data_IF_815706418175
#
_entry.id   IF_815706418175
#
_cell.length_a   1.000
_cell.length_b   1.000
_cell.length_c   1.000
_cell.angle_alpha   90.00
_cell.angle_beta   90.00
_cell.angle_gamma   90.00
#
_symmetry.space_group_name_H-M   'P 1'
#
loop_
_entity.id
_entity.type
_entity.pdbx_description
1 polymer ?
2 non-polymer ?
3 non-polymer ?
4 water ?
#
# COMPACT_ATOMS: atom_id res chain seq x y z
N UNK A 39 -5.25 11.96 16.52
CA UNK A 39 -3.97 11.75 17.19
C UNK A 39 -4.15 11.63 18.70
N UNK A 40 -4.85 12.60 19.28
CA UNK A 40 -5.31 12.53 20.66
C UNK A 40 -6.77 12.11 20.62
N UNK A 41 -7.23 11.86 19.40
CA UNK A 41 -8.61 11.50 19.14
C UNK A 41 -8.96 10.10 19.62
N UNK A 42 -10.25 9.81 19.68
CA UNK A 42 -10.72 8.46 19.98
C UNK A 42 -10.32 7.58 18.81
N UNK A 43 -10.36 6.26 19.01
CA UNK A 43 -10.08 5.34 17.93
C UNK A 43 -11.08 5.54 16.80
N UNK A 44 -12.35 5.76 17.16
CA UNK A 44 -13.39 5.99 16.16
C UNK A 44 -13.10 7.22 15.30
N UNK A 45 -12.62 8.29 15.92
CA UNK A 45 -12.35 9.52 15.18
C UNK A 45 -11.07 9.42 14.36
N UNK A 46 -10.08 8.68 14.86
CA UNK A 46 -8.88 8.43 14.08
C UNK A 46 -9.27 7.72 12.79
N UNK A 47 -10.18 6.76 12.90
CA UNK A 47 -10.61 6.02 11.72
C UNK A 47 -11.41 6.92 10.77
N UNK A 48 -12.23 7.82 11.31
CA UNK A 48 -12.94 8.77 10.46
C UNK A 48 -11.98 9.67 9.69
N UNK A 49 -10.87 10.05 10.33
CA UNK A 49 -9.86 10.85 9.63
C UNK A 49 -9.25 10.04 8.48
N UNK A 50 -8.91 8.79 8.74
CA UNK A 50 -8.33 7.96 7.67
C UNK A 50 -9.30 7.78 6.52
N UNK A 51 -10.57 7.51 6.83
CA UNK A 51 -11.56 7.33 5.78
C UNK A 51 -11.71 8.63 4.98
N UNK A 52 -11.67 9.77 5.67
CA UNK A 52 -11.78 11.05 4.97
C UNK A 52 -10.59 11.26 4.03
N UNK A 53 -9.40 10.83 4.46
CA UNK A 53 -8.22 10.96 3.60
C UNK A 53 -8.34 10.04 2.40
N UNK A 54 -8.77 8.80 2.64
CA UNK A 54 -9.03 7.88 1.53
C UNK A 54 -10.05 8.46 0.54
N UNK A 55 -11.17 8.97 1.05
CA UNK A 55 -12.18 9.52 0.15
C UNK A 55 -11.62 10.67 -0.69
N UNK A 56 -10.84 11.54 -0.06
CA UNK A 56 -10.24 12.66 -0.79
C UNK A 56 -9.33 12.20 -1.91
N UNK A 57 -8.78 10.99 -1.80
CA UNK A 57 -7.82 10.51 -2.79
C UNK A 57 -8.47 10.18 -4.12
N UNK A 58 -9.81 10.14 -4.16
CA UNK A 58 -10.49 9.89 -5.43
C UNK A 58 -10.17 10.98 -6.44
N UNK A 59 -9.77 12.15 -5.95
CA UNK A 59 -9.44 13.27 -6.84
C UNK A 59 -7.98 13.24 -7.25
N UNK A 60 -7.24 12.23 -6.81
CA UNK A 60 -5.85 12.07 -7.23
C UNK A 60 -5.77 10.98 -8.29
N UNK A 61 -5.11 11.28 -9.39
CA UNK A 61 -5.04 10.31 -10.47
C UNK A 61 -4.04 9.20 -10.15
N UNK A 62 -4.30 8.02 -10.70
CA UNK A 62 -3.33 6.94 -10.72
C UNK A 62 -2.75 6.92 -12.13
N UNK A 63 -1.49 7.33 -12.28
CA UNK A 63 -0.90 7.51 -13.61
C UNK A 63 -0.74 6.22 -14.40
N UNK A 64 -1.37 6.18 -15.57
CA UNK A 64 -1.14 5.09 -16.52
C UNK A 64 -2.29 4.12 -16.72
N UNK A 65 -3.29 4.17 -15.83
CA UNK A 65 -4.46 3.31 -15.96
C UNK A 65 -5.72 4.14 -15.72
N UNK A 66 -6.88 3.61 -16.11
CA UNK A 66 -8.12 4.37 -16.03
C UNK A 66 -8.79 4.28 -14.66
N UNK A 67 -8.01 4.55 -13.61
CA UNK A 67 -8.53 4.55 -12.24
C UNK A 67 -7.93 5.72 -11.47
N UNK A 68 -8.53 6.04 -10.33
CA UNK A 68 -7.94 7.01 -9.40
C UNK A 68 -7.31 6.33 -8.18
N UNK A 69 -6.72 7.12 -7.29
CA UNK A 69 -5.99 6.55 -6.15
C UNK A 69 -6.92 5.81 -5.20
N UNK A 70 -8.15 6.29 -5.06
CA UNK A 70 -9.10 5.63 -4.16
C UNK A 70 -9.47 4.25 -4.68
N UNK A 71 -9.78 4.17 -5.97
CA UNK A 71 -10.05 2.87 -6.58
C UNK A 71 -8.87 1.91 -6.43
N UNK A 72 -7.65 2.44 -6.57
CA UNK A 72 -6.45 1.61 -6.39
C UNK A 72 -6.40 1.02 -4.97
N UNK A 73 -6.54 1.88 -3.96
CA UNK A 73 -6.52 1.43 -2.58
C UNK A 73 -7.60 0.38 -2.31
N UNK A 74 -8.81 0.68 -2.74
CA UNK A 74 -9.94 -0.23 -2.50
C UNK A 74 -9.79 -1.59 -3.18
N UNK A 75 -9.26 -1.61 -4.41
CA UNK A 75 -9.05 -2.87 -5.11
C UNK A 75 -8.01 -3.73 -4.40
N UNK A 76 -6.95 -3.09 -3.93
CA UNK A 76 -5.91 -3.81 -3.21
C UNK A 76 -6.49 -4.47 -1.96
N UNK A 77 -7.28 -3.71 -1.20
CA UNK A 77 -7.90 -4.26 0.01
C UNK A 77 -8.85 -5.39 -0.35
N UNK A 78 -9.58 -5.23 -1.44
CA UNK A 78 -10.52 -6.25 -1.90
C UNK A 78 -9.80 -7.56 -2.27
N UNK A 79 -8.70 -7.47 -3.02
CA UNK A 79 -7.95 -8.69 -3.37
C UNK A 79 -7.38 -9.36 -2.13
N UNK A 80 -6.92 -8.56 -1.17
CA UNK A 80 -6.40 -9.08 0.09
C UNK A 80 -7.48 -9.85 0.83
N UNK A 81 -8.64 -9.22 1.00
CA UNK A 81 -9.68 -9.84 1.82
C UNK A 81 -10.22 -11.10 1.13
N UNK A 82 -10.39 -11.02 -0.18
CA UNK A 82 -10.94 -12.12 -0.95
C UNK A 82 -10.01 -13.34 -0.92
N UNK A 83 -8.72 -13.10 -0.72
CA UNK A 83 -7.74 -14.18 -0.69
C UNK A 83 -7.77 -14.93 0.63
N UNK A 84 -8.51 -14.39 1.60
CA UNK A 84 -8.55 -14.97 2.93
C UNK A 84 -7.45 -14.46 3.85
N UNK A 85 -6.79 -13.37 3.46
CA UNK A 85 -5.72 -12.79 4.28
C UNK A 85 -6.23 -12.28 5.62
N UNK A 86 -5.35 -12.22 6.62
CA UNK A 86 -5.74 -11.75 7.95
C UNK A 86 -5.99 -10.24 7.94
N UNK A 87 -6.58 -9.72 9.01
CA UNK A 87 -6.96 -8.31 9.05
C UNK A 87 -5.80 -7.34 8.89
N UNK A 88 -4.63 -7.69 9.42
CA UNK A 88 -3.48 -6.81 9.28
C UNK A 88 -3.03 -6.73 7.83
N UNK A 89 -3.08 -7.85 7.12
CA UNK A 89 -2.72 -7.85 5.70
C UNK A 89 -3.71 -7.02 4.88
N UNK A 90 -5.00 -7.16 5.17
CA UNK A 90 -6.03 -6.40 4.47
C UNK A 90 -5.84 -4.90 4.71
N UNK A 91 -5.57 -4.51 5.95
CA UNK A 91 -5.39 -3.10 6.28
C UNK A 91 -4.12 -2.55 5.66
N UNK A 92 -3.06 -3.36 5.64
CA UNK A 92 -1.84 -2.94 4.96
C UNK A 92 -2.10 -2.71 3.48
N UNK A 93 -2.89 -3.59 2.87
CA UNK A 93 -3.21 -3.43 1.45
C UNK A 93 -4.05 -2.17 1.21
N UNK A 94 -5.07 -1.97 2.04
CA UNK A 94 -5.91 -0.76 1.96
C UNK A 94 -5.09 0.52 2.06
N UNK A 95 -4.09 0.51 2.94
CA UNK A 95 -3.41 1.74 3.33
C UNK A 95 -1.99 1.88 2.79
N UNK A 96 -1.56 0.98 1.91
CA UNK A 96 -0.12 0.95 1.52
C UNK A 96 0.34 2.25 0.85
N UNK A 97 -0.59 2.97 0.22
CA UNK A 97 -0.22 4.20 -0.49
C UNK A 97 -0.69 5.45 0.25
N UNK A 98 -1.04 5.31 1.53
CA UNK A 98 -1.55 6.43 2.33
C UNK A 98 -0.56 7.60 2.31
N UNK A 99 0.73 7.27 2.24
CA UNK A 99 1.76 8.30 2.16
C UNK A 99 1.61 9.27 0.99
N UNK A 100 0.89 8.86 -0.06
CA UNK A 100 0.70 9.75 -1.21
C UNK A 100 -0.32 10.85 -0.92
N UNK A 101 -1.09 10.71 0.17
CA UNK A 101 -2.16 11.68 0.45
C UNK A 101 -2.51 11.86 1.91
N UNK A 102 -1.53 11.74 2.79
CA UNK A 102 -1.75 12.13 4.18
C UNK A 102 -0.90 13.36 4.47
N UNK A 103 -0.32 13.91 3.40
CA UNK A 103 0.59 15.07 3.39
C UNK A 103 1.02 15.67 4.72
N UNK A 111 1.54 14.68 -5.06
CA UNK A 111 2.30 14.74 -6.30
C UNK A 111 1.52 14.22 -7.49
N UNK A 112 2.19 14.14 -8.64
CA UNK A 112 1.60 13.54 -9.82
C UNK A 112 1.86 12.05 -9.82
N UNK A 113 3.13 11.69 -9.68
CA UNK A 113 3.54 10.29 -9.56
C UNK A 113 3.57 9.88 -8.09
N UNK A 114 3.48 10.87 -7.21
CA UNK A 114 3.32 10.60 -5.80
C UNK A 114 4.31 11.33 -4.91
N UNK A 115 4.28 10.98 -3.63
CA UNK A 115 5.09 11.65 -2.63
C UNK A 115 6.41 10.92 -2.48
N UNK A 116 7.51 11.67 -2.43
CA UNK A 116 8.82 11.09 -2.17
C UNK A 116 8.79 10.30 -0.86
N UNK A 117 9.29 9.07 -0.91
CA UNK A 117 9.33 8.17 0.25
C UNK A 117 7.95 7.95 0.86
N UNK A 118 6.93 7.90 0.01
CA UNK A 118 5.55 7.68 0.49
C UNK A 118 5.42 6.46 1.38
N UNK A 119 6.26 5.45 1.15
CA UNK A 119 6.18 4.23 1.94
C UNK A 119 6.52 4.49 3.42
N UNK A 120 7.47 5.39 3.66
CA UNK A 120 7.85 5.76 5.03
C UNK A 120 6.86 6.77 5.62
N UNK A 121 6.44 7.73 4.80
CA UNK A 121 5.48 8.75 5.25
C UNK A 121 4.19 8.11 5.75
N UNK A 122 3.68 7.15 4.98
CA UNK A 122 2.43 6.48 5.34
C UNK A 122 2.60 5.59 6.55
N UNK A 123 3.67 4.80 6.57
CA UNK A 123 3.91 3.91 7.70
C UNK A 123 4.06 4.70 9.00
N UNK A 124 4.84 5.78 8.97
CA UNK A 124 5.08 6.57 10.17
C UNK A 124 3.81 7.25 10.66
N UNK A 125 2.98 7.72 9.73
CA UNK A 125 1.69 8.31 10.09
C UNK A 125 0.83 7.30 10.84
N UNK A 126 0.75 6.08 10.32
CA UNK A 126 -0.03 5.03 10.97
C UNK A 126 0.58 4.61 12.31
N UNK A 127 1.92 4.58 12.39
CA UNK A 127 2.57 4.32 13.68
C UNK A 127 2.12 5.35 14.71
N UNK A 128 2.05 6.61 14.30
CA UNK A 128 1.61 7.68 15.18
C UNK A 128 0.18 7.50 15.65
N UNK A 129 -0.68 6.96 14.78
CA UNK A 129 -2.09 6.79 15.12
C UNK A 129 -2.33 5.60 16.03
N UNK A 130 -1.37 4.68 16.08
CA UNK A 130 -1.50 3.52 16.95
C UNK A 130 -1.66 2.18 16.26
N UNK A 131 -1.35 2.11 14.96
CA UNK A 131 -1.39 0.83 14.25
C UNK A 131 -0.20 -0.04 14.65
N UNK A 132 -0.32 -1.35 14.43
CA UNK A 132 0.75 -2.27 14.81
C UNK A 132 2.00 -2.10 13.95
N UNK A 133 3.15 -2.45 14.51
CA UNK A 133 4.40 -2.46 13.76
C UNK A 133 4.29 -3.39 12.56
N UNK A 134 3.52 -4.48 12.69
CA UNK A 134 3.39 -5.38 11.54
C UNK A 134 2.79 -4.68 10.31
N UNK A 135 1.68 -3.98 10.51
CA UNK A 135 1.05 -3.23 9.41
C UNK A 135 1.99 -2.16 8.89
N UNK A 136 2.60 -1.41 9.81
CA UNK A 136 3.54 -0.37 9.42
C UNK A 136 4.68 -0.93 8.56
N UNK A 137 5.26 -2.07 8.94
CA UNK A 137 6.38 -2.63 8.16
C UNK A 137 5.98 -3.17 6.79
N UNK A 138 4.78 -3.74 6.69
CA UNK A 138 4.30 -4.24 5.40
C UNK A 138 4.15 -3.08 4.42
N UNK A 139 3.69 -1.94 4.93
CA UNK A 139 3.52 -0.76 4.08
C UNK A 139 4.88 -0.16 3.74
N UNK A 140 5.71 0.01 4.76
CA UNK A 140 7.05 0.55 4.54
C UNK A 140 7.85 -0.30 3.56
N UNK A 141 7.61 -1.60 3.56
CA UNK A 141 8.35 -2.48 2.68
C UNK A 141 7.91 -2.59 1.23
N UNK A 142 6.82 -1.94 0.84
CA UNK A 142 6.25 -2.22 -0.48
C UNK A 142 7.04 -1.63 -1.66
N UNK A 143 7.87 -0.62 -1.40
CA UNK A 143 8.74 -0.13 -2.46
C UNK A 143 9.91 -1.10 -2.65
N UNK A 144 10.48 -1.57 -1.55
CA UNK A 144 11.56 -2.57 -1.63
C UNK A 144 11.07 -3.85 -2.31
N UNK A 145 9.82 -4.23 -2.04
CA UNK A 145 9.24 -5.40 -2.68
C UNK A 145 9.21 -5.21 -4.19
N UNK A 146 8.90 -4.00 -4.64
CA UNK A 146 8.90 -3.73 -6.08
C UNK A 146 10.30 -3.91 -6.64
N UNK A 147 11.29 -3.35 -5.94
CA UNK A 147 12.68 -3.42 -6.40
C UNK A 147 13.18 -4.87 -6.43
N UNK A 148 12.76 -5.65 -5.44
CA UNK A 148 13.10 -7.08 -5.36
C UNK A 148 12.49 -7.88 -6.51
N UNK A 149 11.19 -7.73 -6.74
CA UNK A 149 10.52 -8.48 -7.80
C UNK A 149 11.11 -8.18 -9.19
N UNK A 150 11.43 -6.91 -9.44
CA UNK A 150 12.03 -6.52 -10.71
C UNK A 150 13.43 -7.12 -10.88
N UNK A 151 14.19 -7.14 -9.80
CA UNK A 151 15.56 -7.67 -9.83
C UNK A 151 15.57 -9.18 -10.04
N UNK A 152 14.53 -9.86 -9.55
CA UNK A 152 14.46 -11.31 -9.63
C UNK A 152 14.06 -11.80 -11.02
N UNK A 153 13.03 -11.18 -11.60
CA UNK A 153 12.61 -11.47 -12.96
C UNK A 153 12.39 -10.17 -13.72
N UNK A 154 13.22 -9.90 -14.73
CA UNK A 154 13.06 -8.68 -15.53
C UNK A 154 11.67 -8.58 -16.18
N UNK A 155 11.04 -9.73 -16.38
CA UNK A 155 9.67 -9.79 -16.88
C UNK A 155 8.69 -9.04 -15.98
N UNK A 156 9.04 -8.87 -14.71
CA UNK A 156 8.14 -8.21 -13.76
C UNK A 156 7.94 -6.75 -14.13
N UNK A 157 8.95 -6.17 -14.80
CA UNK A 157 8.88 -4.80 -15.30
C UNK A 157 7.59 -4.53 -16.07
N UNK A 158 7.20 -5.49 -16.91
CA UNK A 158 6.00 -5.35 -17.74
C UNK A 158 4.71 -5.20 -16.91
N UNK A 159 4.70 -5.77 -15.71
CA UNK A 159 3.55 -5.67 -14.82
C UNK A 159 3.37 -4.28 -14.21
N UNK A 160 4.42 -3.46 -14.25
CA UNK A 160 4.41 -2.17 -13.56
C UNK A 160 3.60 -1.10 -14.30
N UNK A 161 2.77 -0.37 -13.56
CA UNK A 161 2.10 0.79 -14.12
C UNK A 161 3.14 1.86 -14.42
N UNK A 162 2.75 2.89 -15.17
CA UNK A 162 3.65 4.01 -15.41
C UNK A 162 4.11 4.66 -14.10
N UNK A 163 3.19 4.85 -13.15
CA UNK A 163 3.57 5.44 -11.87
C UNK A 163 4.64 4.61 -11.15
N UNK A 164 4.41 3.30 -11.04
CA UNK A 164 5.36 2.43 -10.36
C UNK A 164 6.71 2.35 -11.08
N UNK A 165 6.67 2.35 -12.41
CA UNK A 165 7.90 2.23 -13.19
C UNK A 165 8.72 3.52 -13.11
N UNK A 166 8.03 4.66 -13.10
CA UNK A 166 8.69 5.96 -13.17
C UNK A 166 9.49 6.29 -11.91
N UNK A 167 8.96 5.90 -10.76
CA UNK A 167 9.61 6.17 -9.48
C UNK A 167 10.75 5.21 -9.19
N UNK A 168 10.67 4.01 -9.77
CA UNK A 168 11.63 2.94 -9.49
C UNK A 168 13.10 3.35 -9.63
N UNK A 169 13.43 4.06 -10.71
CA UNK A 169 14.80 4.51 -10.91
C UNK A 169 15.33 5.25 -9.68
N UNK A 170 14.54 6.21 -9.21
CA UNK A 170 15.00 7.10 -8.14
C UNK A 170 14.94 6.46 -6.77
N UNK A 171 14.18 5.37 -6.66
CA UNK A 171 14.12 4.57 -5.45
C UNK A 171 15.29 3.58 -5.32
N UNK A 172 16.11 3.50 -6.37
CA UNK A 172 17.30 2.67 -6.33
C UNK A 172 17.40 1.68 -7.48
N UNK A 173 16.39 1.67 -8.34
CA UNK A 173 16.31 0.68 -9.40
C UNK A 173 16.20 -0.75 -8.88
N UNK A 174 16.45 -1.73 -9.76
CA UNK A 174 16.43 -3.14 -9.36
C UNK A 174 17.45 -3.41 -8.26
N UNK A 175 17.13 -4.30 -7.33
CA UNK A 175 18.01 -4.57 -6.20
C UNK A 175 19.33 -5.24 -6.59
N UNK A 176 20.36 -5.00 -5.77
CA UNK A 176 21.64 -5.72 -5.77
C UNK A 176 21.41 -7.19 -5.49
N UNK A 177 22.46 -8.00 -5.64
CA UNK A 177 22.41 -9.34 -5.08
C UNK A 177 22.41 -9.19 -3.56
N UNK A 178 23.23 -8.26 -3.07
CA UNK A 178 23.31 -8.01 -1.64
C UNK A 178 22.01 -7.50 -1.05
N UNK A 179 21.35 -6.60 -1.79
CA UNK A 179 20.09 -6.02 -1.34
C UNK A 179 19.00 -7.08 -1.24
N UNK A 180 18.97 -7.97 -2.23
CA UNK A 180 18.02 -9.07 -2.25
C UNK A 180 18.18 -9.95 -1.02
N UNK A 181 19.43 -10.26 -0.67
CA UNK A 181 19.70 -11.12 0.49
C UNK A 181 19.14 -10.55 1.78
N UNK A 182 19.33 -9.25 1.99
CA UNK A 182 18.85 -8.62 3.21
C UNK A 182 17.33 -8.53 3.21
N UNK A 183 16.75 -8.26 2.05
CA UNK A 183 15.29 -8.19 1.97
C UNK A 183 14.67 -9.57 2.28
N UNK A 184 15.28 -10.62 1.73
CA UNK A 184 14.83 -12.00 1.97
C UNK A 184 14.93 -12.39 3.44
N UNK A 185 15.81 -11.71 4.17
CA UNK A 185 16.00 -11.99 5.59
C UNK A 185 14.92 -11.39 6.50
N UNK A 186 14.13 -10.45 5.97
CA UNK A 186 13.02 -9.87 6.74
C UNK A 186 12.05 -10.96 7.19
N UNK A 187 11.55 -10.85 8.42
CA UNK A 187 10.57 -11.81 8.92
C UNK A 187 9.25 -11.76 8.15
N UNK A 188 8.96 -10.62 7.53
CA UNK A 188 7.71 -10.47 6.79
C UNK A 188 7.96 -10.50 5.27
N UNK A 189 9.09 -11.07 4.87
CA UNK A 189 9.48 -11.17 3.46
C UNK A 189 8.35 -11.65 2.57
N UNK A 190 7.79 -12.82 2.87
CA UNK A 190 6.76 -13.38 2.02
C UNK A 190 5.51 -12.50 2.00
N UNK A 191 5.12 -11.99 3.16
CA UNK A 191 3.93 -11.14 3.23
C UNK A 191 4.13 -9.82 2.47
N UNK A 192 5.34 -9.27 2.50
CA UNK A 192 5.60 -8.03 1.75
C UNK A 192 5.37 -8.26 0.27
N UNK A 193 5.77 -9.44 -0.22
CA UNK A 193 5.61 -9.74 -1.64
C UNK A 193 4.14 -9.87 -2.02
N UNK A 194 3.32 -10.39 -1.11
CA UNK A 194 1.90 -10.54 -1.38
C UNK A 194 1.22 -9.18 -1.48
N UNK A 195 1.59 -8.28 -0.56
CA UNK A 195 1.11 -6.90 -0.61
C UNK A 195 1.44 -6.28 -1.96
N UNK A 196 2.67 -6.50 -2.44
CA UNK A 196 3.07 -5.95 -3.73
C UNK A 196 2.35 -6.60 -4.92
N UNK A 197 2.08 -7.90 -4.83
CA UNK A 197 1.28 -8.55 -5.88
C UNK A 197 -0.12 -7.92 -6.00
N UNK A 198 -0.76 -7.67 -4.87
CA UNK A 198 -2.08 -7.04 -4.88
C UNK A 198 -1.97 -5.61 -5.43
N UNK A 199 -0.91 -4.91 -5.03
CA UNK A 199 -0.59 -3.56 -5.53
C UNK A 199 -0.58 -3.56 -7.06
N UNK A 200 0.09 -4.54 -7.67
CA UNK A 200 0.17 -4.59 -9.13
C UNK A 200 -1.17 -4.97 -9.77
N UNK A 201 -1.99 -5.70 -9.03
CA UNK A 201 -3.27 -6.19 -9.53
C UNK A 201 -4.38 -5.14 -9.39
N UNK A 202 -4.23 -4.22 -8.44
CA UNK A 202 -5.27 -3.24 -8.14
C UNK A 202 -5.33 -2.07 -9.11
N UNK A 203 -5.45 -2.38 -10.39
CA UNK A 203 -5.53 -1.37 -11.44
C UNK A 203 -6.58 -1.76 -12.49
N UNK A 204 -7.61 -2.48 -12.07
CA UNK A 204 -8.64 -2.96 -13.01
C UNK A 204 -9.67 -1.88 -13.33
N UNK A 205 -10.10 -1.80 -14.59
CA UNK A 205 -10.96 -0.71 -15.07
C UNK A 205 -12.44 -0.81 -14.68
N UNK A 206 -13.03 -2.00 -14.82
CA UNK A 206 -14.47 -2.18 -14.61
C UNK A 206 -14.86 -2.37 -13.14
N UNK A 207 -13.88 -2.75 -12.33
CA UNK A 207 -14.13 -3.46 -11.08
C UNK A 207 -14.87 -2.71 -9.98
N UNK A 208 -16.03 -3.21 -9.59
CA UNK A 208 -16.74 -2.69 -8.43
C UNK A 208 -16.23 -3.38 -7.16
N UNK A 209 -15.82 -2.59 -6.17
CA UNK A 209 -15.31 -3.12 -4.91
C UNK A 209 -15.88 -2.30 -3.75
N UNK A 210 -15.90 -2.87 -2.53
CA UNK A 210 -16.47 -2.15 -1.38
C UNK A 210 -15.74 -0.85 -1.09
N UNK A 211 -16.44 0.15 -0.54
CA UNK A 211 -15.82 1.42 -0.20
C UNK A 211 -15.19 1.40 1.18
N UNK A 212 -14.62 2.53 1.61
CA UNK A 212 -13.85 2.62 2.86
C UNK A 212 -14.64 2.21 4.09
N UNK A 213 -15.95 2.46 4.11
CA UNK A 213 -16.75 2.12 5.29
C UNK A 213 -16.75 0.62 5.59
N UNK A 214 -16.54 -0.19 4.56
CA UNK A 214 -16.46 -1.64 4.68
C UNK A 214 -15.32 -2.03 5.65
N UNK A 215 -14.34 -1.15 5.80
CA UNK A 215 -13.16 -1.43 6.62
C UNK A 215 -13.12 -0.68 7.94
N UNK A 216 -14.16 0.11 8.22
CA UNK A 216 -14.18 0.91 9.46
C UNK A 216 -14.04 0.07 10.73
N UNK A 217 -14.85 -0.97 10.83
CA UNK A 217 -14.86 -1.79 12.04
C UNK A 217 -13.53 -2.52 12.19
N UNK A 218 -13.00 -3.00 11.06
CA UNK A 218 -11.69 -3.64 11.05
C UNK A 218 -10.60 -2.71 11.60
N UNK A 219 -10.60 -1.46 11.15
CA UNK A 219 -9.62 -0.47 11.63
C UNK A 219 -9.81 -0.11 13.11
N UNK A 220 -11.06 0.06 13.54
CA UNK A 220 -11.34 0.39 14.94
C UNK A 220 -10.86 -0.73 15.87
N UNK A 221 -11.17 -1.96 15.49
CA UNK A 221 -10.74 -3.12 16.27
C UNK A 221 -9.23 -3.26 16.28
N UNK A 222 -8.59 -2.96 15.15
CA UNK A 222 -7.13 -3.02 15.09
C UNK A 222 -6.51 -2.06 16.10
N UNK A 223 -7.02 -0.83 16.14
CA UNK A 223 -6.50 0.16 17.07
C UNK A 223 -6.73 -0.26 18.53
N UNK A 224 -7.91 -0.79 18.83
CA UNK A 224 -8.21 -1.24 20.19
C UNK A 224 -7.27 -2.38 20.60
N UNK A 225 -7.04 -3.29 19.66
CA UNK A 225 -6.25 -4.51 19.90
C UNK A 225 -4.75 -4.25 20.00
X LIG B 1 3.17 2.78 -3.56
X LIG C 1 0.07 1.21 -4.85
X LIG D 1 5.78 5.20 -5.98
X LIG D 1 4.62 4.88 -6.90
X LIG D 1 3.74 3.76 -6.36
X LIG D 1 4.57 2.54 -6.05
X LIG D 1 2.72 3.46 -7.44
X LIG D 1 1.86 2.25 -7.12
X LIG D 1 6.68 4.35 -5.73
X LIG D 1 5.85 6.35 -5.47
X LIG D 1 5.22 1.97 -6.95
X LIG D 1 4.62 2.09 -4.87
X LIG D 1 0.77 2.41 -6.52
X LIG D 1 2.23 1.10 -7.49
X LIG D 1 3.08 4.12 -5.17
#
# INVERSE_FOLDING_TARGET
MRGSHHHHHHMASMTGGQQMGRDLYDDDDKDRWGSELEMSLSNSSKVSVLISLLEKSRDLDYIGEAINQLEHSLQCAYFAQRSGADNEMVLAALLHDLGHYCNDTSFEDMGGYGVWQHEKVGADYLRGLGFSERVACLIEGHVAAKRYLVSSKASYLKNLSDASRKTLEYQGGPMDEGERRLFEEREDFKDCLKIRAWDEKGKQTDLKVPGPEHYRKMMEEHLSENQN
FE FE
FE FE
FLC CAC CA CB CBC CG CGC OA1 OA2 OB1 OB2 OG1 OG2 OHB
#
